data_IF_495600831303
#
_entry.id   IF_495600831303
#
_cell.length_a   1.000
_cell.length_b   1.000
_cell.length_c   1.000
_cell.angle_alpha   90.00
_cell.angle_beta   90.00
_cell.angle_gamma   90.00
#
_symmetry.space_group_name_H-M   'P 1'
#
loop_
_entity.id
_entity.type
_entity.pdbx_description
1 polymer ?
#
# COMPACT_ATOMS: atom_id res chain seq x y z
N UNK A 1 42.06 7.28 -16.68
CA UNK A 1 41.65 6.54 -15.38
C UNK A 1 41.12 6.87 -14.35
N UNK A 2 41.04 8.18 -13.85
CA UNK A 2 40.42 8.77 -12.63
C UNK A 2 38.65 8.28 -12.54
N UNK A 3 38.00 8.16 -13.43
CA UNK A 3 36.40 7.89 -13.86
C UNK A 3 35.56 6.84 -13.38
N UNK A 4 36.70 5.87 -13.83
CA UNK A 4 36.49 4.00 -12.95
C UNK A 4 36.25 4.00 -11.42
N UNK A 5 37.33 4.46 -10.81
CA UNK A 5 37.24 4.66 -9.08
C UNK A 5 36.37 5.78 -8.55
N UNK A 6 35.75 6.56 -9.32
CA UNK A 6 34.67 7.19 -8.83
C UNK A 6 33.21 6.26 -8.72
N UNK A 7 33.39 5.95 -9.71
CA UNK A 7 31.93 5.01 -10.00
C UNK A 7 31.95 3.83 -9.07
N UNK A 8 32.77 2.97 -9.33
CA UNK A 8 33.12 2.42 -8.25
C UNK A 8 33.16 1.97 -6.18
N UNK A 9 33.37 3.81 -6.13
CA UNK A 9 33.22 4.29 -5.12
C UNK A 9 31.71 4.42 -4.50
N UNK A 10 31.27 5.07 -5.85
CA UNK A 10 29.46 5.12 -5.59
C UNK A 10 29.17 4.40 -5.54
N UNK A 11 29.11 3.24 -5.89
CA UNK A 11 28.49 1.93 -5.85
C UNK A 11 28.50 1.54 -4.79
N UNK A 12 30.07 1.11 -3.84
CA UNK A 12 29.98 0.88 -2.60
C UNK A 12 29.65 1.75 -1.70
N UNK A 13 29.47 2.88 -1.82
CA UNK A 13 28.86 3.58 -1.16
C UNK A 13 26.96 3.83 -0.97
N UNK A 14 26.36 3.39 -2.17
CA UNK A 14 24.97 2.62 -2.49
C UNK A 14 24.90 1.22 -1.44
N UNK A 15 26.27 0.81 -1.47
CA UNK A 15 25.95 -0.36 -1.37
C UNK A 15 25.86 -0.40 0.09
N UNK A 16 26.72 0.64 0.88
CA UNK A 16 26.95 0.83 2.27
C UNK A 16 25.71 1.71 2.79
N UNK A 17 24.95 2.21 2.35
CA UNK A 17 23.65 2.96 2.58
C UNK A 17 23.03 1.78 2.50
N UNK A 18 22.64 0.73 1.60
CA UNK A 18 21.28 -0.42 1.50
C UNK A 18 22.10 -0.94 2.92
N UNK A 19 23.19 -1.34 3.24
CA UNK A 19 23.22 -2.20 4.76
C UNK A 19 23.31 -1.08 5.94
N UNK A 20 23.32 -0.02 6.56
CA UNK A 20 23.48 0.52 7.61
C UNK A 20 21.80 0.67 8.13
N UNK A 21 20.10 0.45 7.65
CA UNK A 21 19.67 0.94 8.13
C UNK A 21 18.59 -1.06 8.04
N UNK A 22 18.96 -1.88 8.75
CA UNK A 22 18.00 -3.29 8.00
C UNK A 22 18.27 -4.02 9.50
N UNK A 23 17.31 -2.83 10.71
CA UNK A 23 16.98 -4.33 11.74
C UNK A 23 15.48 -4.90 11.04
N UNK A 24 15.74 -6.08 10.71
CA UNK A 24 14.92 -7.38 10.17
C UNK A 24 14.07 -7.81 11.50
N UNK A 25 12.88 -6.89 11.67
CA UNK A 25 12.17 -7.86 12.66
C UNK A 25 11.50 -9.01 12.01
N UNK A 26 12.06 -10.06 11.94
CA UNK A 26 10.73 -11.24 11.44
C UNK A 26 9.46 -11.27 12.25
N UNK A 27 8.23 -11.25 11.48
CA UNK A 27 7.25 -11.71 11.58
C UNK A 27 6.42 -12.40 11.31
N UNK A 28 6.02 -13.76 11.64
CA UNK A 28 5.78 -15.07 11.39
C UNK A 28 4.56 -15.37 10.52
N UNK A 29 4.23 -15.25 9.52
CA UNK A 29 2.81 -15.55 8.97
C UNK A 29 2.87 -16.06 8.06
N UNK A 30 2.22 -16.94 7.60
CA UNK A 30 1.59 -18.47 6.89
C UNK A 30 0.73 -18.09 5.55
N UNK A 31 1.49 -16.93 4.71
CA UNK A 31 0.29 -16.38 3.29
C UNK A 31 0.09 -17.40 2.35
N UNK A 32 1.15 -18.88 2.10
CA UNK A 32 0.72 -19.46 1.20
C UNK A 32 -0.64 -19.50 0.84
N UNK A 33 -1.31 -19.32 1.57
CA UNK A 33 -2.86 -19.85 1.66
C UNK A 33 -4.08 -18.90 1.61
N UNK A 34 -3.42 -17.46 1.95
CA UNK A 34 -4.38 -16.78 2.10
C UNK A 34 -5.31 -16.09 1.00
N UNK A 35 -6.28 -16.12 1.27
CA UNK A 35 -7.07 -14.98 -0.05
C UNK A 35 -7.65 -13.54 0.31
N UNK A 36 -7.70 -12.54 -0.25
CA UNK A 36 -7.51 -11.84 -0.06
C UNK A 36 -8.82 -11.14 1.05
N UNK A 37 -10.13 -11.72 0.24
CA UNK A 37 -11.45 -12.00 1.57
C UNK A 37 -10.83 -12.56 3.18
N UNK A 38 -10.11 -13.26 3.04
CA UNK A 38 -9.88 -14.18 4.35
C UNK A 38 -8.84 -13.61 5.15
N UNK A 39 -7.96 -12.36 4.75
CA UNK A 39 -6.97 -12.05 5.34
C UNK A 39 -7.52 -10.99 6.72
N UNK A 40 -7.05 -10.73 7.37
CA UNK A 40 -7.28 -10.22 8.82
C UNK A 40 -6.62 -8.99 8.97
N UNK A 41 -6.37 -7.91 7.99
CA UNK A 41 -5.92 -6.77 7.57
C UNK A 41 -5.72 -5.40 8.71
N UNK A 42 -6.83 -5.70 9.68
CA UNK A 42 -6.88 -5.14 10.63
C UNK A 42 -6.19 -4.85 11.61
N UNK A 43 -6.30 -7.18 12.23
CA UNK A 43 -5.64 -7.42 13.60
C UNK A 43 -4.16 -7.65 12.73
N UNK A 44 -3.76 -7.84 11.66
CA UNK A 44 -2.77 -8.00 11.63
C UNK A 44 -1.63 -6.45 11.35
N UNK A 45 -2.33 -5.68 11.08
CA UNK A 45 -1.64 -3.94 10.94
C UNK A 45 -1.56 -3.81 12.53
N UNK A 46 -2.64 -3.99 13.67
CA UNK A 46 -2.40 -3.58 15.24
C UNK A 46 -1.41 -4.71 15.46
N UNK A 47 -1.13 -5.66 15.45
CA UNK A 47 0.36 -6.55 15.50
C UNK A 47 1.62 -5.97 15.03
N UNK A 48 1.63 -5.62 13.79
CA UNK A 48 2.86 -4.71 13.28
C UNK A 48 2.68 -3.15 14.58
N UNK A 49 2.17 -2.08 13.81
CA UNK A 49 2.10 -1.43 15.13
C UNK A 49 2.20 -1.50 16.44
N UNK A 50 1.67 -2.80 17.38
CA UNK A 50 2.55 -3.15 18.49
C UNK A 50 4.02 -3.16 18.66
N UNK A 51 4.55 -3.92 17.35
CA UNK A 51 5.62 -4.36 17.31
C UNK A 51 6.81 -3.28 17.06
N UNK A 52 6.60 -2.45 16.03
CA UNK A 52 7.13 -1.83 15.79
C UNK A 52 7.05 -0.43 16.32
N UNK A 53 6.13 -0.09 17.90
CA UNK A 53 5.77 0.68 18.44
C UNK A 53 5.12 2.08 17.82
N UNK A 54 4.75 1.64 16.78
CA UNK A 54 3.94 3.10 15.82
C UNK A 54 3.22 3.85 16.83
N UNK A 55 2.80 5.17 15.96
CA UNK A 55 2.11 6.09 16.31
C UNK A 55 0.38 5.90 15.98
N UNK A 56 -0.20 6.90 17.36
CA UNK A 56 -1.46 6.37 16.44
C UNK A 56 -1.83 7.12 15.23
N UNK A 57 -1.17 7.95 14.66
CA UNK A 57 -1.18 9.16 13.14
C UNK A 57 -0.74 7.97 12.46
N UNK A 58 0.27 7.20 12.28
CA UNK A 58 1.15 6.51 11.45
C UNK A 58 0.39 6.56 9.66
N UNK A 59 0.54 6.81 8.68
CA UNK A 59 -0.18 7.00 7.39
C UNK A 59 0.55 6.41 6.36
N UNK A 60 -0.25 5.75 5.40
CA UNK A 60 -0.11 4.97 4.72
C UNK A 60 0.35 5.27 3.59
N UNK A 61 1.32 4.60 2.68
CA UNK A 61 1.78 4.74 1.49
C UNK A 61 2.53 3.94 0.74
N UNK A 62 1.96 4.14 -0.51
CA UNK A 62 2.69 3.10 -1.74
C UNK A 62 2.22 1.47 -1.36
N UNK A 63 0.78 1.46 -1.55
CA UNK A 63 0.48 -0.17 -0.95
C UNK A 63 0.80 -0.87 -2.25
N UNK A 64 0.78 -1.99 -2.47
CA UNK A 64 0.80 -2.74 -3.60
C UNK A 64 0.74 -4.61 -2.97
N UNK A 65 -0.87 -4.97 -4.10
CA UNK A 65 -1.31 -6.32 -3.58
C UNK A 65 -1.32 -6.92 -4.70
N UNK A 66 -0.48 -7.79 -5.12
CA UNK A 66 -0.54 -8.71 -5.90
C UNK A 66 -1.53 -9.97 -6.02
N UNK A 67 -2.23 -10.58 -6.85
CA UNK A 67 -3.17 -11.62 -6.31
C UNK A 67 -3.22 -12.21 -7.62
N UNK A 68 -3.30 -14.13 -7.79
CA UNK A 68 -3.62 -14.82 -8.67
C UNK A 68 -4.92 -14.56 -8.89
N UNK A 69 -5.17 -15.49 -10.15
CA UNK A 69 -6.23 -15.61 -10.60
C UNK A 69 -7.60 -16.04 -9.95
N UNK A 70 -7.24 -16.81 -8.53
CA UNK A 70 -7.98 -17.34 -7.47
C UNK A 70 -8.19 -16.69 -6.21
N UNK A 71 -7.35 -15.28 -6.41
CA UNK A 71 -7.15 -14.17 -5.09
C UNK A 71 -6.67 -14.63 -4.45
N UNK A 72 -5.46 -15.82 -4.04
CA UNK A 72 -4.87 -15.32 -3.42
C UNK A 72 -3.23 -14.41 -3.32
N UNK A 73 -2.78 -14.29 -2.18
CA UNK A 73 -1.94 -13.14 -1.83
C UNK A 73 -1.01 -13.90 -2.50
N UNK A 74 -0.09 -13.07 -3.32
CA UNK A 74 1.36 -13.68 -4.00
C UNK A 74 2.27 -11.86 -3.61
N UNK A 75 1.98 -11.31 -2.88
CA UNK A 75 2.71 -10.12 -2.63
C UNK A 75 1.78 -9.33 -2.20
N UNK A 76 2.37 -8.91 -0.72
CA UNK A 76 1.93 -7.44 0.12
C UNK A 76 3.23 -6.82 0.05
N UNK A 77 3.22 -5.39 -0.21
CA UNK A 77 3.88 -4.52 0.11
C UNK A 77 3.42 -2.98 0.46
N UNK A 78 3.86 -2.27 1.27
CA UNK A 78 3.45 -1.01 2.01
C UNK A 78 4.36 -0.03 2.51
N UNK A 79 4.09 0.73 2.49
CA UNK A 79 5.01 1.89 3.38
C UNK A 79 4.09 2.32 4.59
N UNK A 80 4.54 2.22 5.65
CA UNK A 80 4.03 3.26 7.03
C UNK A 80 5.13 4.54 7.42
N UNK A 81 4.18 5.49 7.34
CA UNK A 81 4.96 6.60 7.75
C UNK A 81 4.75 7.32 9.09
N UNK A 82 5.77 6.64 9.77
CA UNK A 82 5.21 7.47 11.44
C UNK A 82 6.13 8.42 12.05
N UNK A 83 5.68 9.60 12.54
CA UNK A 83 5.97 10.84 13.16
C UNK A 83 6.55 10.69 14.66
N UNK A 84 7.82 10.33 14.53
CA UNK A 84 8.90 10.69 15.66
C UNK A 84 8.96 11.70 16.38
N UNK A 85 7.88 12.43 17.09
CA UNK A 85 7.92 13.78 17.67
C UNK A 85 9.22 13.70 18.69
N UNK A 86 10.09 12.97 19.46
CA UNK A 86 10.83 12.88 19.93
C UNK A 86 12.52 13.58 19.30
N UNK A 87 12.68 13.03 17.82
CA UNK A 87 13.58 13.42 16.99
C UNK A 87 13.02 14.06 16.12
N UNK A 88 11.59 14.76 15.69
CA UNK A 88 11.26 15.79 14.91
C UNK A 88 11.38 15.35 13.47
N UNK A 89 11.48 13.51 13.20
CA UNK A 89 11.31 13.15 11.82
C UNK A 89 10.45 12.34 11.72
N UNK A 90 10.64 11.81 10.53
CA UNK A 90 9.42 10.87 9.62
C UNK A 90 10.41 9.77 9.99
N UNK A 91 9.90 8.46 10.36
CA UNK A 91 10.62 7.02 10.01
C UNK A 91 9.41 6.63 9.09
N UNK A 92 9.93 5.84 8.46
CA UNK A 92 9.60 5.13 6.88
C UNK A 92 9.53 3.49 7.24
N UNK A 93 8.59 2.35 7.83
CA UNK A 93 8.84 1.25 7.41
C UNK A 93 8.29 0.47 5.63
N UNK A 94 9.29 0.05 5.23
CA UNK A 94 9.48 -0.51 4.31
C UNK A 94 8.51 -2.07 4.77
N UNK A 95 7.30 -2.07 4.57
CA UNK A 95 6.95 -3.59 4.78
C UNK A 95 6.20 -4.21 3.49
N UNK A 96 7.16 -5.84 3.81
CA UNK A 96 6.77 -6.51 2.65
C UNK A 96 6.47 -8.05 2.95
N UNK A 97 5.69 -8.50 1.81
CA UNK A 97 5.35 -10.36 2.16
C UNK A 97 5.38 -10.50 1.20
N UNK A 98 5.96 -12.24 1.08
CA UNK A 98 5.72 -12.37 -0.37
C UNK A 98 5.50 -14.10 0.34
N UNK A 99 5.06 -15.10 -1.09
CA UNK A 99 4.47 -16.30 -0.68
C UNK A 99 5.59 -17.02 -0.61
N UNK A 100 7.19 -16.49 -1.30
CA UNK A 100 8.46 -17.39 -0.65
C UNK A 100 9.02 -16.72 0.36
N UNK A 101 8.89 -16.35 1.13
CA UNK A 101 9.01 -15.80 2.43
C UNK A 101 8.04 -16.44 3.55
N UNK A 102 7.12 -16.19 3.58
CA UNK A 102 6.07 -16.83 4.50
C UNK A 102 6.11 -16.04 5.55
N UNK A 103 6.79 -14.81 5.73
CA UNK A 103 7.65 -14.11 7.11
C UNK A 103 7.24 -12.15 6.35
N UNK A 104 7.11 -11.31 7.51
CA UNK A 104 7.45 -9.84 6.84
C UNK A 104 8.64 -9.85 7.24
N UNK A 105 9.31 -8.98 5.79
CA UNK A 105 10.44 -8.60 5.89
C UNK A 105 10.43 -6.54 5.99
N UNK A 106 11.15 -6.07 6.93
CA UNK A 106 10.67 -5.06 7.25
C UNK A 106 12.27 -4.19 7.71
N UNK A 107 12.00 -3.39 6.61
CA UNK A 107 13.12 -2.02 6.69
C UNK A 107 12.64 -0.84 6.95
N UNK A 108 13.77 0.19 7.84
CA UNK A 108 13.45 0.98 8.26
C UNK A 108 14.36 2.37 7.55
N UNK A 109 13.49 3.37 7.42
CA UNK A 109 14.64 4.62 7.06
C UNK A 109 14.08 5.99 7.87
N UNK A 110 14.81 6.58 8.13
CA UNK A 110 14.32 8.37 8.43
C UNK A 110 14.52 9.37 7.19
N UNK A 111 13.53 10.10 7.27
CA UNK A 111 14.08 11.40 6.81
C UNK A 111 13.60 12.57 7.31
N UNK A 112 13.32 14.07 6.94
CA UNK A 112 13.58 15.09 7.36
C UNK A 112 12.07 15.45 6.82
N UNK A 113 11.55 16.28 7.66
CA UNK A 113 10.19 16.55 7.32
C UNK A 113 9.72 16.51 5.62
N UNK A 114 8.72 16.12 5.32
CA UNK A 114 7.86 16.26 4.32
C UNK A 114 6.37 16.50 4.52
N UNK A 115 6.22 17.80 3.91
CA UNK A 115 4.82 18.16 3.44
C UNK A 115 3.69 17.35 2.76
N UNK A 116 4.26 16.21 2.36
CA UNK A 116 3.36 15.67 1.67
C UNK A 116 2.33 14.54 2.17
N UNK A 117 3.26 14.18 3.23
CA UNK A 117 2.68 12.89 4.35
C UNK A 117 1.52 13.60 5.12
N UNK A 118 1.14 14.73 5.10
CA UNK A 118 -0.10 15.46 5.85
C UNK A 118 -1.59 15.37 4.81
N UNK A 119 -0.93 14.92 3.19
CA UNK A 119 -2.43 14.02 2.15
C UNK A 119 -2.63 12.53 2.75
N UNK A 120 -1.76 11.97 3.41
CA UNK A 120 -2.04 10.67 3.33
C UNK A 120 -2.98 10.21 4.27
N UNK A 121 -3.52 8.91 3.91
CA UNK A 121 -4.74 8.21 4.61
C UNK A 121 -3.73 7.49 6.17
N UNK A 122 -4.68 8.11 7.00
CA UNK A 122 -4.15 7.54 7.74
C UNK A 122 -4.14 5.66 8.09
N UNK A 123 -3.17 5.00 8.36
CA UNK A 123 -3.17 3.40 7.81
C UNK A 123 -4.59 2.34 8.71
N UNK A 124 -4.43 3.27 10.31
CA UNK A 124 -5.53 2.06 10.58
C UNK A 124 -6.97 2.21 9.87
N UNK A 125 -7.18 3.71 8.93
CA UNK A 125 -8.26 3.87 8.77
C UNK A 125 -8.79 3.08 6.99
N UNK A 126 -7.50 3.18 6.80
CA UNK A 126 -7.54 2.48 5.34
C UNK A 126 -7.34 1.02 5.28
N UNK A 127 -6.80 -0.06 6.74
CA UNK A 127 -6.89 -1.36 6.55
C UNK A 127 -8.05 -1.60 6.78
N UNK A 128 -8.71 -0.79 8.28
CA UNK A 128 -10.29 -1.13 8.16
C UNK A 128 -11.21 -1.04 7.15
N UNK A 129 -11.07 -0.04 6.11
CA UNK A 129 -12.53 0.08 4.86
C UNK A 129 -11.63 -1.74 3.93
N UNK A 130 -10.26 -1.69 3.83
CA UNK A 130 -10.13 -3.16 2.45
C UNK A 130 -10.27 -4.22 2.96
N UNK A 131 -10.10 -4.67 4.20
CA UNK A 131 -10.91 -5.52 5.19
C UNK A 131 -12.39 -5.94 4.97
N UNK A 132 -12.75 -4.90 4.46
CA UNK A 132 -14.60 -4.99 4.66
C UNK A 132 -15.17 -5.04 3.07
N UNK A 133 -13.94 -4.92 2.09
CA UNK A 133 -13.69 -5.01 0.88
C UNK A 133 -14.55 -6.58 0.27
N UNK A 134 -14.86 -6.74 -0.60
CA UNK A 134 -15.22 -7.78 -1.43
C UNK A 134 -14.57 -7.85 -2.81
N UNK A 135 -13.45 -8.27 -3.01
CA UNK A 135 -12.83 -7.81 -4.40
C UNK A 135 -13.56 -8.71 -5.40
N UNK A 136 -14.19 -9.28 -5.25
CA UNK A 136 -14.69 -10.31 -6.26
C UNK A 136 -16.02 -9.54 -7.07
N UNK A 137 -16.76 -8.49 -6.18
CA UNK A 137 -17.55 -7.49 -6.75
C UNK A 137 -16.86 -6.28 -7.65
N UNK A 138 -15.69 -6.44 -7.52
CA UNK A 138 -14.56 -5.26 -7.99
C UNK A 138 -14.35 -5.99 -9.40
N UNK A 139 -13.55 -7.42 -9.28
CA UNK A 139 -12.82 -8.51 -10.67
C UNK A 139 -13.93 -9.42 -10.22
N UNK A 140 -14.76 -8.53 -11.67
CA UNK A 140 -15.60 -9.37 -12.02
C UNK A 140 -15.46 -10.16 -13.39
N UNK A 141 -14.02 -10.86 -13.79
CA UNK A 141 -13.36 -11.11 -14.52
C UNK A 141 -12.78 -12.27 -14.37
N UNK A 142 -12.61 -13.55 -14.33
CA UNK A 142 -11.63 -14.24 -13.86
C UNK A 142 -10.70 -15.15 -14.89
N UNK A 143 -10.64 -14.28 -16.16
CA UNK A 143 -9.84 -14.46 -16.76
C UNK A 143 -8.29 -14.13 -16.98
N UNK A 144 -8.05 -13.02 -15.96
CA UNK A 144 -6.12 -12.89 -15.75
C UNK A 144 -5.69 -13.75 -14.92
N UNK A 145 -4.40 -13.61 -15.47
CA UNK A 145 -3.47 -14.99 -14.36
C UNK A 145 -3.11 -13.85 -12.90
N UNK A 146 -3.34 -12.78 -13.12
CA UNK A 146 -3.11 -11.59 -11.80
C UNK A 146 -3.56 -10.36 -11.72
N UNK A 147 -3.99 -9.97 -10.80
CA UNK A 147 -4.40 -8.77 -10.30
C UNK A 147 -3.43 -8.13 -9.38
N UNK A 148 -3.31 -7.07 -9.61
CA UNK A 148 -2.67 -6.09 -8.71
C UNK A 148 -3.58 -4.91 -8.48
N UNK A 149 -3.73 -4.74 -6.85
CA UNK A 149 -4.45 -3.48 -6.32
C UNK A 149 -3.31 -3.12 -5.64
N UNK A 150 -3.30 -1.42 -5.84
CA UNK A 150 -2.28 -0.64 -5.28
C UNK A 150 -2.88 1.02 -4.77
N UNK A 151 -2.29 1.47 -3.99
CA UNK A 151 -2.85 2.82 -3.68
C UNK A 151 -1.32 3.84 -3.05
N UNK A 152 -1.13 4.61 -3.61
CA UNK A 152 0.21 5.70 -3.49
C UNK A 152 -0.76 6.10 -1.85
N UNK A 153 -1.77 6.03 -0.84
CA UNK A 153 -2.52 6.54 -0.15
C UNK A 153 -2.79 8.15 0.25
N UNK A 154 -2.32 8.69 -1.08
CA UNK A 154 -2.60 10.65 -0.97
C UNK A 154 -4.15 10.01 -1.54
N UNK A 155 -4.54 11.78 -1.03
CA UNK A 155 -5.97 12.32 -1.03
C UNK A 155 -5.82 12.92 -2.56
N UNK A 156 -6.50 12.10 -3.64
CA UNK A 156 -6.62 12.53 -4.90
C UNK A 156 -8.05 13.26 -5.45
N UNK A 157 -7.50 14.21 -6.35
CA UNK A 157 -8.65 15.58 -6.83
C UNK A 157 -9.52 14.97 -7.71
N UNK A 158 -8.71 14.20 -8.88
CA UNK A 158 -9.63 13.74 -9.50
C UNK A 158 -9.14 12.17 -10.56
N UNK A 159 -10.60 11.48 -10.85
CA UNK A 159 -11.17 10.64 -11.36
C UNK A 159 -10.65 10.32 -13.25
N UNK A 160 -9.80 11.26 -13.75
CA UNK A 160 -10.47 11.14 -14.97
C UNK A 160 -9.64 10.21 -15.85
N UNK A 161 -8.38 9.60 -15.40
CA UNK A 161 -8.18 8.68 -16.03
C UNK A 161 -8.95 7.09 -15.81
N UNK A 162 -9.38 7.02 -15.38
CA UNK A 162 -10.08 5.84 -15.48
C UNK A 162 -11.39 5.41 -15.87
N UNK A 163 -11.11 3.89 -16.88
CA UNK A 163 -12.29 3.54 -17.53
C UNK A 163 -14.29 2.97 -16.83
N UNK A 164 -13.22 3.05 -15.37
CA UNK A 164 -14.49 2.42 -14.53
C UNK A 164 -14.20 2.58 -13.19
N UNK A 165 -15.00 4.09 -12.40
CA UNK A 165 -14.93 4.24 -11.29
C UNK A 165 -15.93 3.67 -10.67
N UNK A 166 -15.37 3.39 -9.07
CA UNK A 166 -16.29 2.98 -8.12
C UNK A 166 -16.30 3.80 -6.86
N UNK A 167 -17.33 3.78 -6.07
CA UNK A 167 -17.51 4.08 -4.73
C UNK A 167 -17.74 3.26 -3.63
N UNK A 168 -17.16 3.15 -2.71
CA UNK A 168 -17.70 2.52 -1.85
C UNK A 168 -18.50 3.61 -0.64
N UNK A 169 -19.73 3.04 -0.32
CA UNK A 169 -20.74 3.53 0.33
C UNK A 169 -21.22 2.42 1.32
N UNK A 170 -20.91 2.85 2.57
CA UNK A 170 -21.75 2.27 3.54
C UNK A 170 -21.35 0.00 3.35
N UNK A 171 -19.85 0.16 3.26
CA UNK A 171 -19.18 -0.93 2.66
C UNK A 171 -20.01 -1.61 1.50
N UNK A 172 -20.67 -1.10 0.70
CA UNK A 172 -21.12 -1.63 -0.85
C UNK A 172 -20.46 -0.53 -1.86
N UNK A 173 -19.42 -1.83 -2.84
CA UNK A 173 -19.00 -0.99 -3.51
C UNK A 173 -20.03 -0.60 -4.98
N UNK A 174 -20.29 0.51 -5.25
CA UNK A 174 -21.21 0.94 -6.10
C UNK A 174 -20.16 1.40 -7.31
N UNK A 175 -20.91 1.16 -8.55
CA UNK A 175 -20.10 2.01 -9.97
C UNK A 175 -21.06 3.11 -9.99
N UNK A 176 -19.98 3.99 -10.86
CA UNK A 176 -20.66 5.51 -11.52
C UNK A 176 -20.34 5.95 -12.78
N UNK A 177 -21.09 7.03 -12.95
CA UNK A 177 -20.61 7.17 -14.45
C UNK A 177 -20.41 8.82 -14.81
N UNK A 178 -20.37 9.52 -13.61
CA UNK A 178 -20.01 10.96 -13.71
C UNK A 178 -18.87 11.64 -12.74
N UNK A 179 -17.94 11.95 -13.36
CA UNK A 179 -17.06 12.13 -12.32
C UNK A 179 -16.01 13.49 -12.40
N UNK A 180 -16.66 13.97 -10.82
CA UNK A 180 -15.70 15.22 -10.21
C UNK A 180 -15.72 14.70 -8.78
N UNK A 181 -14.93 13.98 -8.38
CA UNK A 181 -14.80 13.11 -7.19
C UNK A 181 -13.10 13.37 -6.76
N UNK A 182 -13.41 13.57 -5.34
CA UNK A 182 -12.19 13.40 -4.93
C UNK A 182 -12.33 13.20 -3.55
N UNK A 183 -10.97 12.29 -2.91
CA UNK A 183 -10.96 11.33 -2.49
C UNK A 183 -9.57 10.08 -2.27
N UNK A 184 -9.82 9.41 -1.67
CA UNK A 184 -8.44 8.34 -1.29
C UNK A 184 -9.00 7.27 -2.41
N UNK A 185 -8.47 6.65 -2.97
CA UNK A 185 -8.86 5.41 -3.38
C UNK A 185 -7.58 4.46 -3.25
N UNK A 186 -8.15 2.91 -4.67
CA UNK A 186 -7.14 1.79 -4.79
C UNK A 186 -7.51 1.62 -6.24
N UNK A 187 -6.32 2.02 -6.77
CA UNK A 187 -6.34 1.42 -8.43
C UNK A 187 -6.21 -0.51 -8.69
N UNK A 188 -7.26 -1.20 -9.12
CA UNK A 188 -6.86 -2.63 -9.64
C UNK A 188 -6.91 -2.69 -11.33
N UNK A 189 -5.71 -3.49 -11.28
CA UNK A 189 -4.97 -3.47 -12.69
C UNK A 189 -4.84 -5.21 -12.69
N UNK A 190 -5.06 -5.60 -14.26
CA UNK A 190 -4.66 -7.19 -14.44
C UNK A 190 -3.46 -6.87 -15.43
N UNK A 191 -3.34 -8.33 -16.17
CA UNK A 191 -2.33 -8.14 -17.12
C UNK A 191 -2.97 -8.45 -18.58
N UNK A 192 -4.04 -7.83 -18.62
CA UNK A 192 -4.97 -7.62 -20.16
C UNK A 192 -5.28 -5.68 -19.67
N UNK A 193 -4.69 -5.05 -18.85
CA UNK A 193 -4.18 -3.64 -19.12
C UNK A 193 -5.74 -2.90 -18.81
N UNK A 194 -7.00 -4.03 -17.82
CA UNK A 194 -8.25 -3.40 -17.59
C UNK A 194 -8.00 -2.27 -15.85
N UNK A 195 -7.93 -1.35 -16.45
CA UNK A 195 -7.69 -0.48 -14.84
C UNK A 195 -8.95 0.09 -14.59
N UNK A 196 -9.56 -0.21 -13.10
CA UNK A 196 -10.31 0.17 -11.58
C UNK A 196 -10.13 0.90 -10.99
N UNK A 197 -11.03 2.07 -10.84
CA UNK A 197 -10.11 2.75 -9.77
C UNK A 197 -11.59 2.83 -8.78
N UNK A 198 -11.26 2.51 -7.33
CA UNK A 198 -12.22 2.56 -6.58
C UNK A 198 -11.61 4.03 -5.35
N UNK A 199 -12.95 4.43 -5.03
CA UNK A 199 -12.99 5.51 -4.17
C UNK A 199 -13.52 5.40 -2.46
N UNK A 200 -13.06 5.51 -1.66
CA UNK A 200 -13.93 5.14 -0.38
C UNK A 200 -13.69 6.60 0.84
N UNK A 201 -13.61 7.27 0.48
CA UNK A 201 -13.77 8.53 0.89
C UNK A 201 -13.97 9.65 0.40
N UNK A 202 -14.81 9.67 -0.97
CA UNK A 202 -15.39 10.39 -1.83
C UNK A 202 -16.20 11.60 -1.51
N UNK A 203 -15.56 12.88 -2.06
CA UNK A 203 -16.52 13.62 -1.99
C UNK A 203 -17.19 13.68 -3.57
N UNK A 204 -18.54 13.42 -4.03
CA UNK A 204 -18.71 14.05 -4.89
C UNK A 204 -19.00 15.50 -4.85
N UNK A 205 -18.28 16.47 -6.54
CA UNK A 205 -18.55 17.51 -6.68
C UNK A 205 -19.71 18.00 -6.94
N UNK A 206 -20.68 18.24 -6.61
CA UNK A 206 -22.21 18.66 -7.08
C UNK A 206 -21.84 19.82 -7.95
N UNK A 207 -21.87 19.96 -8.81
CA UNK A 207 -22.31 20.93 -9.63
C UNK A 207 -23.44 21.60 -9.99
#
# INVERSE_FOLDING_TARGET
MKHKKIKSLLMLLLIFFILTSCTVKNLETNIKQIKFNDIKFVEDYNNIKKKLKLNNNAKLQNLLLTLNNNYYITLLQYELIDFDNANNKYKTYHISLTKKGNKYEIHTSESDFCSQYDQLIDAKKFFHIIENIDITKIISDNSSSYYDIYTTGKYDISAVYSDKIYIIEKNEVKKINEAEIEGYSINVTNDKNTYRRIFFFGKTLVK
#
